data_IF_840797442786
#
_entry.id   IF_840797442786
#
_cell.length_a   1.000
_cell.length_b   1.000
_cell.length_c   1.000
_cell.angle_alpha   90.00
_cell.angle_beta   90.00
_cell.angle_gamma   90.00
#
_symmetry.space_group_name_H-M   'P 1'
#
loop_
_entity.id
_entity.type
_entity.pdbx_description
1 polymer ?
#
# COMPACT_ATOMS: atom_id res chain seq x y z
N UNK A 1 -13.70 5.17 33.72
CA UNK A 1 -12.49 4.03 33.18
C UNK A 1 -11.97 4.46 32.37
N UNK A 2 -10.65 3.98 32.31
CA UNK A 2 -9.86 4.23 31.69
C UNK A 2 -10.33 3.87 29.98
N UNK A 3 -9.84 4.57 28.82
CA UNK A 3 -10.54 4.51 27.74
C UNK A 3 -10.19 2.91 27.44
N UNK A 4 -11.13 1.73 26.97
CA UNK A 4 -10.39 0.66 25.85
C UNK A 4 -9.33 0.73 25.18
N UNK A 5 -8.06 -0.12 25.56
CA UNK A 5 -7.12 -0.25 24.11
C UNK A 5 -7.61 -1.02 22.75
N UNK A 6 -7.36 -0.09 21.92
CA UNK A 6 -8.11 -0.35 20.55
C UNK A 6 -6.87 -0.17 19.70
N UNK A 7 -7.16 -0.75 18.41
CA UNK A 7 -5.59 -0.08 17.27
C UNK A 7 -5.73 1.31 17.38
N UNK A 8 -6.60 2.05 17.75
CA UNK A 8 -6.90 3.55 17.52
C UNK A 8 -6.45 4.38 18.38
N UNK A 9 -6.57 3.18 19.96
CA UNK A 9 -5.78 4.01 21.13
C UNK A 9 -5.20 3.04 22.24
N UNK A 10 -4.06 2.75 21.74
CA UNK A 10 -2.92 2.07 21.82
C UNK A 10 -2.82 2.69 23.79
N UNK A 11 -1.87 1.56 24.70
CA UNK A 11 -1.85 2.13 25.84
C UNK A 11 -1.01 3.32 26.21
N UNK A 12 -0.35 3.58 25.20
CA UNK A 12 0.46 4.96 25.32
C UNK A 12 0.01 5.93 23.85
N UNK A 13 0.24 7.08 24.05
CA UNK A 13 -0.40 7.91 22.56
C UNK A 13 0.19 7.33 21.67
N UNK A 14 -0.80 7.35 20.43
CA UNK A 14 -0.09 6.75 19.08
C UNK A 14 0.65 7.57 18.25
N UNK A 15 1.91 7.31 17.73
CA UNK A 15 2.31 8.27 16.68
C UNK A 15 1.09 8.20 15.37
N UNK A 16 1.14 9.92 15.27
CA UNK A 16 0.09 9.56 14.11
C UNK A 16 0.66 11.16 13.10
N UNK A 17 0.31 10.84 12.10
CA UNK A 17 0.79 11.60 10.52
C UNK A 17 0.57 13.18 10.90
N UNK A 18 -0.22 14.15 11.73
CA UNK A 18 -0.59 15.44 11.94
C UNK A 18 0.09 15.92 13.32
N UNK A 19 1.22 15.15 13.50
CA UNK A 19 2.17 15.87 14.50
C UNK A 19 3.48 16.12 13.39
N UNK A 20 3.69 17.86 13.07
CA UNK A 20 4.66 18.09 11.96
C UNK A 20 5.74 18.07 13.18
N UNK A 21 6.58 18.00 11.87
CA UNK A 21 8.33 17.31 12.37
C UNK A 21 8.77 16.04 13.27
N UNK A 22 7.23 15.22 13.77
CA UNK A 22 7.69 13.97 14.01
C UNK A 22 8.39 13.20 12.85
N UNK A 23 9.01 12.01 12.92
CA UNK A 23 9.45 11.02 12.07
C UNK A 23 8.22 10.43 11.72
N UNK A 24 7.08 10.15 12.40
CA UNK A 24 5.75 9.62 12.05
C UNK A 24 5.03 10.45 10.49
N UNK A 25 4.85 12.14 10.67
CA UNK A 25 4.67 12.79 9.95
C UNK A 25 5.39 12.50 8.77
N UNK A 26 7.00 12.69 8.56
CA UNK A 26 8.14 12.55 7.25
C UNK A 26 7.75 11.26 7.26
N UNK A 27 7.49 9.92 7.43
CA UNK A 27 7.37 8.52 7.01
C UNK A 27 5.93 8.65 6.16
N UNK A 28 4.75 9.27 6.58
CA UNK A 28 3.63 9.19 5.75
C UNK A 28 4.25 10.25 4.79
N UNK A 29 4.03 11.17 5.05
CA UNK A 29 4.32 12.42 3.82
C UNK A 29 5.43 12.08 2.99
N UNK A 30 6.53 11.49 3.12
CA UNK A 30 7.15 11.82 2.15
C UNK A 30 8.00 10.15 1.88
N UNK A 31 8.26 9.12 2.83
CA UNK A 31 8.68 8.13 2.50
C UNK A 31 7.85 6.60 2.21
N UNK A 32 6.58 6.77 2.54
CA UNK A 32 5.72 6.03 2.21
C UNK A 32 5.81 6.16 0.45
N UNK A 33 4.94 7.52 -0.01
CA UNK A 33 4.82 7.75 -1.90
C UNK A 33 6.30 7.46 -2.42
N UNK A 34 7.04 7.68 -1.74
CA UNK A 34 8.58 7.35 -2.08
C UNK A 34 8.85 5.95 -2.47
N UNK A 35 8.19 4.71 -1.62
CA UNK A 35 8.19 3.21 -1.91
C UNK A 35 7.57 3.14 -2.76
N UNK A 36 6.00 4.10 -2.64
CA UNK A 36 4.88 3.34 -3.72
C UNK A 36 5.38 4.03 -5.21
N UNK A 37 6.06 4.76 -5.53
CA UNK A 37 6.94 5.74 -6.89
C UNK A 37 7.68 4.38 -7.36
N UNK A 38 8.87 3.57 -6.34
CA UNK A 38 10.10 2.74 -6.46
C UNK A 38 8.21 1.65 -7.09
N UNK A 39 7.86 1.01 -6.33
CA UNK A 39 7.06 0.06 -6.86
C UNK A 39 6.51 0.18 -8.53
N UNK A 40 5.70 1.30 -8.63
CA UNK A 40 5.74 1.46 -9.73
C UNK A 40 6.47 1.61 -10.90
N UNK A 41 7.59 1.91 -10.39
CA UNK A 41 8.80 2.07 -11.31
C UNK A 41 9.69 0.86 -11.97
N UNK A 42 9.36 -0.35 -10.70
CA UNK A 42 9.65 -0.99 -11.16
C UNK A 42 8.67 -2.29 -11.72
N UNK A 43 7.58 -2.51 -11.63
CA UNK A 43 6.49 -3.12 -12.27
C UNK A 43 6.94 -2.45 -13.66
N UNK A 44 6.83 -0.91 -14.20
CA UNK A 44 6.37 -0.18 -15.22
C UNK A 44 7.79 -0.60 -15.91
N UNK A 45 8.63 -0.77 -15.34
CA UNK A 45 9.99 -0.84 -16.47
C UNK A 45 10.10 -2.65 -16.83
N UNK A 46 9.31 -3.55 -15.79
CA UNK A 46 9.34 -4.99 -16.24
C UNK A 46 8.35 -5.08 -17.20
N UNK A 47 7.20 -4.46 -17.09
CA UNK A 47 6.18 -5.16 -18.17
C UNK A 47 6.70 -4.28 -19.39
N UNK A 48 7.34 -2.95 -19.82
CA UNK A 48 7.99 -2.68 -20.60
C UNK A 48 9.04 -3.11 -21.85
N UNK A 49 10.16 -4.34 -20.87
CA UNK A 49 10.92 -4.97 -21.60
C UNK A 49 10.26 -6.13 -21.70
N UNK A 50 8.86 -6.45 -21.95
CA UNK A 50 8.27 -7.65 -22.53
C UNK A 50 7.66 -7.26 -23.92
N UNK A 51 8.25 -7.93 -24.75
CA UNK A 51 7.96 -8.00 -26.28
C UNK A 51 6.54 -8.10 -26.20
N UNK A 52 5.83 -7.43 -27.02
CA UNK A 52 4.01 -7.42 -27.17
C UNK A 52 4.39 -8.09 -28.93
N UNK A 53 4.98 -9.17 -28.61
CA UNK A 53 5.01 -10.72 -29.85
C UNK A 53 3.85 -11.69 -29.48
N UNK A 54 2.74 -11.67 -28.64
CA UNK A 54 1.87 -12.16 -28.38
C UNK A 54 1.07 -12.07 -27.58
N UNK A 55 -0.83 -12.65 -28.09
CA UNK A 55 -1.26 -12.53 -26.91
C UNK A 55 -1.66 -12.39 -25.79
N UNK A 56 -1.01 -13.65 -25.01
CA UNK A 56 -0.47 -14.10 -23.92
C UNK A 56 0.30 -12.91 -23.07
N UNK A 57 0.95 -11.67 -23.93
CA UNK A 57 2.19 -10.92 -23.97
C UNK A 57 1.41 -9.53 -23.43
N UNK A 58 -0.05 -9.40 -24.35
CA UNK A 58 -0.95 -8.04 -24.31
C UNK A 58 -1.59 -8.00 -22.74
N UNK A 59 -2.06 -9.30 -22.44
CA UNK A 59 -2.70 -9.18 -21.23
C UNK A 59 -1.63 -9.36 -20.12
N UNK A 60 -0.99 -9.40 -19.76
CA UNK A 60 -0.11 -9.37 -18.60
C UNK A 60 0.39 -7.68 -18.88
N UNK A 61 0.63 -7.25 -20.12
CA UNK A 61 1.16 -6.03 -20.38
C UNK A 61 -0.38 -5.06 -19.91
N UNK A 62 -1.49 -6.00 -19.73
CA UNK A 62 -2.76 -5.15 -19.71
C UNK A 62 -2.96 -5.12 -18.13
N UNK A 63 -2.63 -5.98 -17.77
CA UNK A 63 -2.79 -6.16 -15.78
C UNK A 63 -1.70 -5.19 -15.39
N UNK A 64 -0.74 -5.38 -15.70
CA UNK A 64 0.49 -4.50 -15.48
C UNK A 64 0.46 -2.77 -15.23
N UNK A 65 -0.57 -2.05 -16.51
CA UNK A 65 -0.35 -0.73 -16.45
C UNK A 65 -2.17 -0.98 -15.49
N UNK A 66 -2.83 -1.87 -15.16
CA UNK A 66 -4.24 -1.86 -13.94
C UNK A 66 -3.42 -1.12 -12.45
N UNK A 67 -1.80 -2.72 -12.64
CA UNK A 67 -1.40 -1.98 -11.29
C UNK A 67 -0.78 -0.91 -11.25
N UNK A 68 -0.39 -0.10 -12.20
CA UNK A 68 0.47 1.05 -12.05
C UNK A 68 -0.60 2.11 -11.92
N UNK A 69 -2.06 1.85 -12.53
CA UNK A 69 -3.21 2.83 -11.92
C UNK A 69 -3.32 3.00 -10.67
N UNK A 70 -3.89 1.98 -9.91
CA UNK A 70 -4.08 1.68 -8.89
C UNK A 70 -3.50 2.35 -7.89
N UNK A 71 -1.67 1.87 -7.78
CA UNK A 71 -0.55 2.39 -7.47
C UNK A 71 -0.55 3.89 -7.28
N UNK A 72 -0.60 4.17 -8.74
CA UNK A 72 -0.72 5.85 -8.70
C UNK A 72 -2.01 6.40 -8.15
N UNK A 73 -2.94 6.02 -8.19
CA UNK A 73 -4.08 6.44 -7.49
C UNK A 73 -3.89 6.35 -5.35
N UNK A 74 -3.44 5.48 -5.21
CA UNK A 74 -3.06 5.04 -3.98
C UNK A 74 -1.73 5.94 -3.19
N UNK A 75 -0.99 6.50 -4.13
CA UNK A 75 -0.01 7.39 -3.75
C UNK A 75 -0.48 8.98 -3.85
N UNK A 76 -1.90 9.01 -4.75
CA UNK A 76 -2.52 10.32 -4.59
C UNK A 76 -3.60 10.41 -3.38
N UNK A 77 -3.82 9.16 -2.99
CA UNK A 77 -5.04 8.99 -1.85
C UNK A 77 -4.22 9.82 -0.53
N UNK A 78 -2.67 9.24 -0.62
CA UNK A 78 -1.74 9.51 0.91
C UNK A 78 -1.51 11.00 0.29
N UNK A 79 -0.71 11.48 -0.79
CA UNK A 79 -0.55 12.70 -0.54
C UNK A 79 -1.04 13.82 -0.25
N UNK A 80 -2.98 13.80 -0.73
CA UNK A 80 -4.05 14.68 -0.37
C UNK A 80 -4.49 14.04 0.57
N UNK A 81 -4.40 13.27 1.42
CA UNK A 81 -4.59 12.93 3.03
C UNK A 81 -5.84 12.05 3.08
N UNK A 82 -6.52 11.71 1.71
CA UNK A 82 -8.09 11.24 1.42
C UNK A 82 -8.24 9.85 3.00
N UNK A 83 -9.54 10.41 2.84
CA UNK A 83 -10.02 9.12 4.06
C UNK A 83 -9.78 7.74 3.87
N UNK A 84 -9.49 7.14 4.36
CA UNK A 84 -8.92 5.56 4.62
C UNK A 84 -10.49 4.49 4.07
N UNK A 85 -10.62 3.75 3.07
CA UNK A 85 -11.47 3.16 2.42
C UNK A 85 -11.35 1.81 2.34
N UNK A 86 -12.28 0.86 2.48
CA UNK A 86 -12.63 -0.42 2.83
C UNK A 86 -11.85 -1.17 2.06
N UNK A 87 -11.09 -2.06 2.04
CA UNK A 87 -10.88 -2.72 0.54
C UNK A 87 -11.97 -3.94 -0.33
N UNK A 88 -11.25 -3.78 -1.48
CA UNK A 88 -11.55 -4.39 -2.18
C UNK A 88 -11.85 -6.01 -1.86
N UNK A 89 -12.67 -6.96 -2.60
CA UNK A 89 -12.12 -7.97 -2.36
C UNK A 89 -11.59 -8.93 -3.30
N UNK A 90 -10.60 -9.90 -2.67
CA UNK A 90 -9.42 -10.14 -3.43
C UNK A 90 -9.45 -11.77 -3.11
N UNK A 91 -8.23 -12.43 -4.02
CA UNK A 91 -8.41 -13.92 -3.66
C UNK A 91 -7.55 -13.90 -1.86
N UNK A 92 -7.67 -13.21 -1.03
CA UNK A 92 -7.16 -13.55 0.26
C UNK A 92 -8.75 -12.93 1.37
N UNK A 93 -9.12 -13.82 1.91
CA UNK A 93 -9.92 -13.16 2.62
C UNK A 93 -9.95 -12.59 4.09
N UNK A 94 -8.67 -11.91 4.06
CA UNK A 94 -8.03 -11.37 5.34
C UNK A 94 -8.88 -9.85 4.86
N UNK A 95 -8.92 -9.28 4.06
CA UNK A 95 -10.06 -8.20 3.42
C UNK A 95 -11.34 -8.11 4.42
N UNK A 96 -11.72 -9.00 4.71
CA UNK A 96 -13.32 -9.03 5.54
C UNK A 96 -12.59 -8.03 7.25
N UNK A 97 -11.44 -8.85 7.58
CA UNK A 97 -10.77 -8.49 8.80
C UNK A 97 -10.31 -7.09 8.86
N UNK A 98 -9.69 -7.02 8.06
CA UNK A 98 -9.13 -5.64 7.84
C UNK A 98 -10.72 -4.35 7.59
N UNK A 99 -11.49 -4.53 7.49
CA UNK A 99 -13.26 -3.91 6.55
C UNK A 99 -13.78 -3.66 7.75
N UNK A 100 -13.76 -4.40 8.77
CA UNK A 100 -13.95 -4.78 10.27
C UNK A 100 -12.95 -3.85 11.27
N UNK A 101 -11.78 -4.03 11.13
CA UNK A 101 -10.72 -2.90 11.52
C UNK A 101 -11.21 -1.57 11.12
N UNK A 102 -11.25 -1.15 10.05
CA UNK A 102 -11.20 0.47 9.27
C UNK A 102 -13.15 0.60 9.99
N UNK A 103 -14.02 0.14 9.64
CA UNK A 103 -15.37 0.35 10.35
C UNK A 103 -15.21 0.56 12.01
N UNK A 104 -14.76 -0.13 12.42
CA UNK A 104 -15.00 -0.32 14.07
C UNK A 104 -13.75 0.97 14.52
N UNK A 105 -12.96 0.83 14.17
CA UNK A 105 -11.72 1.91 14.88
C UNK A 105 -11.24 2.87 13.82
N UNK A 106 -11.34 3.11 12.85
CA UNK A 106 -10.84 3.63 11.78
C UNK A 106 -11.84 4.48 11.03
N UNK A 107 -13.08 4.70 11.25
CA UNK A 107 -14.15 5.36 10.35
C UNK A 107 -14.17 6.83 10.82
N UNK A 108 -14.18 7.33 9.21
CA UNK A 108 -13.62 8.69 8.76
C UNK A 108 -12.34 8.71 8.93
N UNK A 109 -11.44 7.92 9.64
CA UNK A 109 -10.00 8.52 9.80
C UNK A 109 -9.08 8.29 8.09
N UNK A 110 -8.29 9.58 8.42
CA UNK A 110 -7.08 9.39 7.08
C UNK A 110 -6.37 9.43 7.09
N UNK A 111 -5.03 9.31 6.34
CA UNK A 111 -3.64 8.56 6.52
C UNK A 111 -2.78 9.54 7.46
N UNK A 112 -3.14 10.52 7.87
CA UNK A 112 -2.47 11.52 8.68
C UNK A 112 -2.97 11.31 10.42
N UNK A 113 -4.54 11.18 10.18
CA UNK A 113 -5.51 11.17 11.09
C UNK A 113 -5.66 9.74 12.09
N UNK A 114 -4.95 8.62 11.22
CA UNK A 114 -5.09 7.24 11.76
C UNK A 114 -3.49 7.29 12.64
N UNK A 115 -3.53 5.57 13.35
CA UNK A 115 -2.41 5.66 13.69
C UNK A 115 -0.92 5.33 12.73
N UNK A 116 -0.11 5.71 12.88
CA UNK A 116 1.24 5.73 12.08
C UNK A 116 1.42 4.50 11.49
N UNK A 117 1.14 3.06 12.85
CA UNK A 117 1.32 1.53 12.39
C UNK A 117 0.28 1.34 11.21
N UNK A 118 -1.08 1.33 11.44
CA UNK A 118 -1.91 1.68 10.98
C UNK A 118 -1.99 1.71 9.23
N UNK A 119 -1.80 3.13 9.24
CA UNK A 119 -1.51 3.83 7.71
C UNK A 119 -0.52 3.12 6.52
N UNK A 120 0.59 2.76 8.01
CA UNK A 120 1.94 1.96 6.97
C UNK A 120 1.61 0.63 6.64
N UNK A 121 0.92 -0.15 7.58
CA UNK A 121 0.82 -1.96 7.38
C UNK A 121 -0.72 -1.40 6.43
N UNK A 122 -1.57 -0.97 5.91
CA UNK A 122 -2.84 -0.52 5.12
C UNK A 122 -1.94 -0.14 3.72
N UNK A 123 -1.19 0.66 3.71
CA UNK A 123 -0.40 0.99 2.17
C UNK A 123 0.04 -0.12 1.75
N UNK A 124 0.95 -0.98 2.48
CA UNK A 124 1.43 -2.28 2.27
C UNK A 124 0.17 -2.95 1.97
N UNK A 125 -0.64 -3.37 2.39
CA UNK A 125 -2.19 -4.15 2.27
C UNK A 125 -2.61 -3.72 0.55
N UNK A 126 -2.74 -2.89 0.39
CA UNK A 126 -3.43 -2.13 -0.82
C UNK A 126 -2.46 -2.40 -1.99
N UNK A 127 -0.80 -1.84 -1.77
CA UNK A 127 0.05 -2.71 -3.23
C UNK A 127 -0.44 -3.89 -3.33
N UNK A 128 -0.44 -5.02 -2.09
CA UNK A 128 -0.52 -6.34 -1.85
C UNK A 128 -1.83 -6.45 -3.01
N UNK A 129 -3.13 -5.83 -2.48
CA UNK A 129 -3.99 -6.06 -3.25
C UNK A 129 -4.18 -5.62 -4.56
N UNK A 130 -3.30 -4.71 -5.39
CA UNK A 130 -2.99 -4.44 -6.64
C UNK A 130 -2.41 -5.42 -7.39
N UNK A 131 -1.75 -6.31 -7.07
CA UNK A 131 -1.43 -7.42 -7.66
C UNK A 131 -2.33 -8.47 -7.49
N UNK A 132 -2.85 -9.37 -5.92
CA UNK A 132 -3.50 -10.40 -5.59
C UNK A 132 -4.64 -10.30 -7.08
N UNK A 133 -5.37 -9.32 -7.79
CA UNK A 133 -6.62 -9.22 -8.42
C UNK A 133 -6.31 -9.23 -9.28
N UNK A 134 -5.29 -9.84 -9.87
CA UNK A 134 -4.67 -9.61 -10.91
C UNK A 134 -3.88 -11.64 -11.70
N UNK A 135 -4.17 -12.07 -12.68
CA UNK A 135 -3.86 -13.14 -13.07
C UNK A 135 -2.47 -13.62 -13.09
N UNK A 136 -1.79 -13.16 -13.62
CA UNK A 136 -0.19 -13.38 -14.20
C UNK A 136 0.74 -12.56 -13.34
N UNK A 137 0.22 -11.69 -12.21
CA UNK A 137 1.23 -10.72 -11.51
C UNK A 137 1.22 -10.80 -9.81
N UNK A 138 -0.16 -11.86 -9.35
CA UNK A 138 -0.61 -12.01 -8.23
C UNK A 138 0.89 -12.66 -7.30
N UNK A 139 1.65 -13.29 -7.89
CA UNK A 139 2.57 -14.06 -7.16
C UNK A 139 3.83 -12.93 -7.78
N UNK A 140 3.98 -11.74 -7.79
CA UNK A 140 5.24 -11.26 -8.89
C UNK A 140 5.60 -10.65 -7.12
N UNK A 141 6.96 -10.53 -6.84
CA UNK A 141 7.37 -9.82 -5.78
C UNK A 141 8.22 -8.56 -5.99
N UNK A 142 7.22 -7.06 -6.17
CA UNK A 142 7.71 -6.45 -6.23
C UNK A 142 9.11 -5.76 -5.54
N UNK A 143 9.58 -6.20 -4.72
CA UNK A 143 10.79 -5.66 -3.57
C UNK A 143 11.94 -6.54 -3.67
N UNK A 144 11.50 -7.83 -4.97
CA UNK A 144 12.50 -8.44 -4.95
C UNK A 144 13.88 -8.11 -5.53
N UNK A 145 13.94 -7.15 -6.45
CA UNK A 145 15.12 -6.42 -6.96
C UNK A 145 16.02 -5.65 -5.82
N UNK A 146 15.26 -4.92 -4.94
CA UNK A 146 15.83 -4.18 -3.62
C UNK A 146 16.74 -5.07 -2.81
N UNK A 147 15.54 -6.61 -2.48
CA UNK A 147 15.94 -7.46 -1.62
C UNK A 147 17.66 -7.99 -2.06
N UNK A 148 17.77 -8.51 -3.34
CA UNK A 148 18.89 -8.42 -4.26
C UNK A 148 19.88 -7.73 -3.66
N UNK A 149 19.59 -6.49 -4.13
CA UNK A 149 20.39 -5.20 -4.05
C UNK A 149 21.13 -5.51 -3.13
N UNK A 150 20.36 -5.38 -1.61
CA UNK A 150 21.03 -5.51 -0.15
C UNK A 150 21.67 -6.29 0.26
N UNK A 151 21.53 -7.71 -0.52
CA UNK A 151 22.21 -8.75 0.25
C UNK A 151 23.75 -8.72 -0.77
N UNK A 152 23.97 -8.54 -1.88
CA UNK A 152 24.96 -8.08 -2.90
C UNK A 152 25.79 -6.92 -1.76
N UNK A 153 25.36 -6.09 -1.53
CA UNK A 153 26.00 -4.86 -0.76
C UNK A 153 26.39 -5.06 0.30
N UNK A 154 26.33 -6.06 1.28
CA UNK A 154 26.37 -6.81 2.61
C UNK A 154 27.62 -7.60 2.36
#
# INVERSE_FOLDING_TARGET
MSPAVTPNNPPRPPLIGTEVETFAYITIKDRLPAILTQVVDHIYRTYTALADTTSASAVKVAEAKQIVQALGQLRYEMQTDKPITPLAADAHSDYTVWNEVIATHFAGKTWFTATWLFSECYMYRRIYQAFAVTEHWKDYDYFAEKKHSAFLAA
#
